data_IF_904834008307
#
_entry.id   IF_904834008307
#
_cell.length_a   1.000
_cell.length_b   1.000
_cell.length_c   1.000
_cell.angle_alpha   90.00
_cell.angle_beta   90.00
_cell.angle_gamma   90.00
#
_symmetry.space_group_name_H-M   'P 1'
#
loop_
_entity.id
_entity.type
_entity.pdbx_description
1 polymer ?
#
# COMPACT_ATOMS: atom_id res chain seq x y z
N UNK A 1 0.58 15.87 12.02
CA UNK A 1 1.17 14.47 11.44
C UNK A 1 0.75 13.30 11.05
N UNK A 2 0.09 13.00 10.19
CA UNK A 2 -1.08 11.82 10.14
C UNK A 2 -0.42 10.60 10.57
N UNK A 3 -1.69 9.38 11.33
CA UNK A 3 -0.64 8.27 12.12
C UNK A 3 0.06 7.81 10.84
N UNK A 4 -0.52 7.38 9.74
CA UNK A 4 0.30 6.77 8.72
C UNK A 4 1.74 7.29 7.97
N UNK A 5 1.61 9.05 8.17
CA UNK A 5 2.95 9.54 7.87
C UNK A 5 4.08 9.29 8.81
N UNK A 6 3.39 8.84 9.45
CA UNK A 6 4.41 8.50 11.04
C UNK A 6 4.78 7.05 10.76
N UNK A 7 3.97 6.22 10.86
CA UNK A 7 3.87 4.27 9.92
C UNK A 7 5.19 4.58 9.04
N UNK A 8 4.67 5.13 7.88
CA UNK A 8 6.04 5.01 6.66
C UNK A 8 7.20 5.87 6.78
N UNK A 9 7.42 7.01 7.92
CA UNK A 9 8.38 7.65 8.17
C UNK A 9 9.34 6.29 8.95
N UNK A 10 8.56 5.79 9.87
CA UNK A 10 9.04 4.71 10.99
C UNK A 10 10.15 3.29 9.85
N UNK A 11 9.47 3.10 8.88
CA UNK A 11 9.61 1.95 7.54
C UNK A 11 10.81 2.50 7.37
N UNK A 12 10.58 3.77 6.50
CA UNK A 12 11.88 4.56 5.41
C UNK A 12 12.55 4.40 6.32
N UNK A 13 12.93 5.01 7.73
CA UNK A 13 13.89 5.24 8.69
C UNK A 13 14.60 4.01 8.92
N UNK A 14 14.00 2.65 9.28
CA UNK A 14 14.48 1.31 9.36
C UNK A 14 15.45 0.82 7.99
N UNK A 15 14.78 1.31 6.83
CA UNK A 15 15.10 0.52 5.61
C UNK A 15 16.49 1.16 5.80
N UNK A 16 16.73 2.92 5.31
CA UNK A 16 17.92 3.04 5.63
C UNK A 16 19.20 3.17 6.51
N UNK A 17 18.80 2.49 7.93
CA UNK A 17 19.73 2.35 8.38
C UNK A 17 20.14 0.90 8.48
N UNK A 18 18.89 -0.26 8.08
CA UNK A 18 19.49 -1.68 8.00
C UNK A 18 19.62 -2.20 7.10
N UNK A 19 19.31 -1.43 6.26
CA UNK A 19 19.53 -2.20 4.72
C UNK A 19 19.11 -0.79 3.57
N UNK A 20 20.49 -0.08 3.61
CA UNK A 20 20.76 1.48 2.83
C UNK A 20 20.56 1.04 1.11
N UNK A 21 20.99 -0.34 0.69
CA UNK A 21 21.27 -0.64 -0.61
C UNK A 21 19.21 -1.03 -1.17
N UNK A 22 18.99 -0.63 -0.76
CA UNK A 22 17.24 -0.72 -0.94
C UNK A 22 16.83 0.46 -1.45
N UNK A 23 16.77 1.56 -0.81
CA UNK A 23 16.32 2.81 -1.50
C UNK A 23 17.63 3.52 -2.34
N UNK A 24 17.57 3.44 -2.88
CA UNK A 24 18.98 3.80 -4.11
C UNK A 24 18.72 4.89 -5.18
N UNK A 25 19.87 5.89 -6.05
CA UNK A 25 19.45 5.57 -7.23
C UNK A 25 19.72 4.62 -8.31
N UNK A 26 18.95 4.69 -9.37
CA UNK A 26 18.26 3.64 -10.54
C UNK A 26 18.13 4.00 -11.46
N UNK A 27 18.91 3.49 -12.97
CA UNK A 27 19.27 4.16 -13.95
C UNK A 27 17.97 3.09 -14.42
N UNK A 28 17.65 3.68 -15.47
CA UNK A 28 16.46 3.28 -16.89
C UNK A 28 17.02 2.87 -17.93
N UNK A 29 17.48 1.63 -18.63
CA UNK A 29 17.81 2.21 -20.20
C UNK A 29 16.17 2.34 -21.28
N UNK A 30 15.78 3.23 -21.29
CA UNK A 30 15.03 3.99 -21.99
C UNK A 30 16.12 4.79 -23.10
N UNK A 31 15.38 5.49 -24.57
CA UNK A 31 16.43 6.04 -25.19
C UNK A 31 17.22 7.30 -25.17
N UNK A 32 16.80 7.49 -23.89
CA UNK A 32 17.63 8.39 -23.09
C UNK A 32 17.64 8.12 -21.27
N UNK A 33 19.13 8.01 -20.78
CA UNK A 33 19.18 7.56 -19.64
C UNK A 33 18.39 8.13 -18.47
N UNK A 34 17.44 7.61 -17.69
CA UNK A 34 16.81 8.59 -16.65
C UNK A 34 17.31 8.00 -15.56
N UNK A 35 17.45 8.80 -14.59
CA UNK A 35 18.14 8.43 -13.55
C UNK A 35 16.94 8.55 -12.30
N UNK A 36 16.57 7.59 -11.39
CA UNK A 36 15.27 7.77 -10.90
C UNK A 36 16.07 7.93 -9.18
N UNK A 37 16.32 8.97 -8.61
CA UNK A 37 16.77 9.03 -7.32
C UNK A 37 15.76 8.64 -6.27
N UNK A 38 16.64 7.85 -5.07
CA UNK A 38 16.15 7.11 -3.89
C UNK A 38 15.56 6.21 -4.07
N UNK A 39 15.19 5.60 -4.95
CA UNK A 39 13.43 4.81 -5.51
C UNK A 39 14.32 2.99 -4.74
N UNK A 40 13.01 2.62 -4.16
CA UNK A 40 12.75 1.29 -3.55
C UNK A 40 11.93 0.38 -4.73
N UNK A 41 12.30 -0.92 -5.34
CA UNK A 41 11.53 -2.01 -6.16
C UNK A 41 10.79 -2.62 -5.22
N UNK A 42 9.37 -2.32 -5.61
CA UNK A 42 8.24 -3.14 -5.35
C UNK A 42 8.30 -4.56 -4.75
N UNK A 43 9.00 -5.71 -5.21
CA UNK A 43 9.46 -6.58 -4.99
C UNK A 43 10.17 -7.05 -3.40
N UNK A 44 11.53 -6.14 -3.62
CA UNK A 44 12.59 -6.23 -2.81
C UNK A 44 11.54 -5.22 -1.49
N UNK A 45 10.75 -4.37 -1.78
CA UNK A 45 10.30 -3.65 -0.30
C UNK A 45 9.42 -4.96 0.54
N UNK A 46 8.67 -5.54 -0.33
CA UNK A 46 8.10 -6.72 0.34
C UNK A 46 8.97 -8.26 0.61
N UNK A 47 10.38 -8.54 -0.05
CA UNK A 47 10.85 -9.24 0.96
C UNK A 47 11.57 -8.78 2.21
N UNK A 48 11.61 -7.61 1.98
CA UNK A 48 12.25 -6.69 3.25
C UNK A 48 11.14 -6.75 4.70
N UNK A 49 9.93 -6.89 4.10
CA UNK A 49 8.48 -6.70 5.12
C UNK A 49 8.74 -8.20 5.72
N UNK A 50 8.66 -9.04 4.44
CA UNK A 50 8.28 -10.44 5.16
C UNK A 50 9.54 -11.07 5.94
N UNK A 51 11.29 -10.37 5.94
CA UNK A 51 12.26 -10.22 6.76
C UNK A 51 11.96 -10.02 7.89
N UNK A 52 11.69 -8.32 7.66
CA UNK A 52 11.20 -7.49 9.30
C UNK A 52 10.36 -8.74 10.00
N UNK A 53 9.67 -8.96 9.56
CA UNK A 53 8.26 -9.41 10.34
C UNK A 53 8.29 -10.31 11.08
N UNK A 54 9.69 -11.59 10.27
CA UNK A 54 10.02 -12.84 11.17
C UNK A 54 10.84 -12.53 12.57
N UNK A 55 11.05 -11.16 12.66
CA UNK A 55 11.39 -11.05 13.85
C UNK A 55 11.14 -9.93 14.89
N UNK A 56 9.62 -9.97 14.65
CA UNK A 56 8.39 -9.48 15.16
C UNK A 56 6.95 -10.49 15.43
N UNK A 57 6.59 -9.98 16.79
CA UNK A 57 5.28 -10.51 16.43
C UNK A 57 4.13 -10.55 15.64
N UNK A 58 4.38 -9.45 15.12
CA UNK A 58 3.51 -9.07 13.74
C UNK A 58 3.30 -10.47 12.85
N UNK A 59 2.59 -10.63 12.41
CA UNK A 59 2.43 -12.23 11.78
C UNK A 59 1.81 -11.73 10.51
N UNK A 60 3.02 -11.93 9.62
CA UNK A 60 2.49 -11.37 8.12
C UNK A 60 3.23 -13.02 7.03
N UNK A 61 2.54 -13.61 6.58
CA UNK A 61 2.85 -14.99 6.41
C UNK A 61 2.91 -15.37 4.82
N UNK A 62 2.19 -14.46 3.88
CA UNK A 62 2.07 -14.35 2.41
C UNK A 62 2.77 -12.95 2.13
N UNK A 63 3.16 -13.43 0.71
CA UNK A 63 3.54 -12.00 -0.45
C UNK A 63 2.18 -10.75 -0.46
N UNK A 64 1.18 -11.61 -0.44
CA UNK A 64 -0.14 -10.87 -0.81
C UNK A 64 0.13 -9.93 0.54
N UNK A 65 -0.25 -10.74 1.50
CA UNK A 65 -0.86 -9.97 2.70
C UNK A 65 0.50 -8.73 3.41
N UNK A 66 1.77 -8.90 2.45
CA UNK A 66 2.77 -7.81 2.68
C UNK A 66 2.36 -6.73 1.70
N UNK A 67 2.36 -6.73 0.55
CA UNK A 67 1.33 -6.47 -0.51
C UNK A 67 0.00 -5.66 -0.25
N UNK A 68 -0.89 -6.05 0.56
CA UNK A 68 -1.66 -5.27 1.21
C UNK A 68 -1.22 -3.90 2.05
N UNK A 69 -0.05 -4.41 2.66
CA UNK A 69 0.48 -3.61 3.78
C UNK A 69 0.63 -2.61 2.97
N UNK A 70 1.64 -2.51 1.46
CA UNK A 70 2.40 -1.81 0.86
C UNK A 70 1.36 -1.02 0.53
N UNK A 71 -0.30 -1.16 -0.04
CA UNK A 71 -1.39 -0.80 -0.37
C UNK A 71 -1.72 -0.04 0.32
N UNK A 72 -1.70 0.11 1.39
CA UNK A 72 -1.84 1.09 2.29
C UNK A 72 -1.27 2.07 2.58
N UNK A 73 0.19 2.24 2.22
CA UNK A 73 1.04 3.16 2.38
C UNK A 73 1.14 3.68 1.13
N UNK A 74 0.38 3.54 -0.37
CA UNK A 74 -0.06 3.86 -1.70
C UNK A 74 -1.23 4.82 -1.45
N UNK A 75 -2.28 4.26 -1.34
CA UNK A 75 -3.19 4.93 -0.96
C UNK A 75 -3.01 6.23 -0.25
N UNK A 76 -2.32 5.82 1.30
CA UNK A 76 -1.94 7.38 1.75
C UNK A 76 -0.69 8.29 1.28
N UNK A 77 -0.29 7.97 0.23
CA UNK A 77 0.46 8.91 -0.03
C UNK A 77 1.99 8.81 0.49
N UNK A 78 1.71 8.10 0.94
CA UNK A 78 3.00 7.86 1.67
C UNK A 78 4.31 7.20 0.59
N UNK A 79 4.05 6.06 0.58
CA UNK A 79 4.68 5.37 -0.97
C UNK A 79 3.88 5.91 -2.67
N UNK A 80 4.37 6.55 -3.07
CA UNK A 80 4.14 6.57 -4.58
C UNK A 80 4.82 5.67 -5.86
N UNK A 81 4.14 5.40 -6.64
CA UNK A 81 4.80 4.41 -7.71
C UNK A 81 5.72 5.39 -8.87
N UNK A 82 6.93 5.53 -9.02
CA UNK A 82 7.86 6.46 -10.02
C UNK A 82 7.58 5.50 -11.25
N UNK A 83 6.48 6.50 -12.17
CA UNK A 83 6.34 6.40 -13.73
C UNK A 83 7.25 6.97 -14.71
N UNK A 84 7.49 6.02 -15.75
CA UNK A 84 8.71 6.49 -16.40
C UNK A 84 8.15 7.27 -17.53
N UNK A 85 6.60 7.87 -17.30
CA UNK A 85 6.24 8.46 -18.66
C UNK A 85 5.53 9.70 -17.72
N UNK A 86 6.13 10.56 -17.85
CA UNK A 86 5.51 12.32 -17.57
C UNK A 86 4.76 12.57 -19.22
N UNK A 87 3.60 11.77 -18.96
CA UNK A 87 2.47 12.67 -19.37
C UNK A 87 1.46 12.80 -18.60
N UNK A 88 1.43 14.17 -18.59
CA UNK A 88 0.38 14.83 -17.92
C UNK A 88 -0.92 13.97 -18.94
N UNK A 89 -1.74 13.26 -18.30
CA UNK A 89 -2.44 12.11 -18.10
C UNK A 89 -4.20 13.31 -18.27
N UNK A 90 -4.11 14.07 -19.13
CA UNK A 90 -5.28 14.66 -20.06
C UNK A 90 -6.63 14.16 -19.84
N UNK A 91 -6.42 12.78 -19.56
CA UNK A 91 -7.72 12.24 -20.46
C UNK A 91 -8.54 11.65 -18.95
N UNK A 92 -9.59 12.47 -18.62
CA UNK A 92 -10.45 12.48 -17.56
C UNK A 92 -11.62 11.00 -17.94
N UNK A 93 -11.37 10.05 -16.98
CA UNK A 93 -12.54 9.00 -17.06
C UNK A 93 -12.37 7.80 -17.39
N UNK A 94 -12.36 6.71 -16.63
CA UNK A 94 -12.64 5.24 -16.43
C UNK A 94 -11.72 4.40 -16.58
N UNK A 95 -10.31 4.93 -17.13
CA UNK A 95 -8.69 3.75 -16.91
C UNK A 95 -8.00 3.96 -15.97
N UNK A 96 -7.92 5.02 -15.29
CA UNK A 96 -6.60 5.25 -14.20
C UNK A 96 -6.90 4.69 -12.86
N UNK A 97 -7.99 3.51 -12.52
CA UNK A 97 -8.23 2.62 -11.51
C UNK A 97 -6.97 1.43 -11.25
N UNK A 98 -6.10 1.27 -12.57
CA UNK A 98 -4.74 0.68 -12.31
C UNK A 98 -3.73 0.86 -11.65
N UNK A 99 -3.94 2.49 -11.59
CA UNK A 99 -2.65 3.00 -11.32
C UNK A 99 -2.70 3.38 -9.71
N UNK A 100 -3.93 2.96 -9.00
CA UNK A 100 -4.11 2.56 -7.65
C UNK A 100 -3.41 1.07 -6.93
N UNK A 101 -2.71 0.28 -7.53
CA UNK A 101 -2.53 -0.95 -7.23
C UNK A 101 -1.21 -1.31 -6.45
N UNK A 102 -0.51 -1.57 -5.55
CA UNK A 102 0.35 -1.95 -5.35
C UNK A 102 1.22 -3.53 -6.01
N UNK A 103 2.32 -3.09 -6.53
CA UNK A 103 2.76 -4.43 -7.09
C UNK A 103 3.74 -5.19 -6.73
N UNK A 104 3.79 -6.30 -6.26
CA UNK A 104 5.11 -6.85 -5.96
C UNK A 104 5.88 -7.27 -7.20
N UNK A 105 6.46 -6.79 -7.98
CA UNK A 105 7.19 -6.94 -9.10
C UNK A 105 8.30 -5.72 -9.50
N UNK A 106 8.95 -5.91 -10.09
CA UNK A 106 10.35 -5.12 -10.50
C UNK A 106 9.19 -3.52 -10.90
N UNK A 107 8.98 -2.86 -10.20
CA UNK A 107 7.97 -1.61 -10.79
C UNK A 107 8.79 -0.67 -9.15
N UNK A 108 9.50 0.35 -9.75
CA UNK A 108 10.28 1.86 -9.25
C UNK A 108 8.99 2.36 -7.68
N UNK A 109 9.18 2.25 -6.97
CA UNK A 109 8.51 2.99 -5.59
C UNK A 109 9.07 4.26 -4.93
N UNK A 110 8.60 5.08 -4.80
CA UNK A 110 9.12 6.16 -3.68
C UNK A 110 8.55 6.84 -2.61
N UNK A 111 9.02 6.70 -1.16
CA UNK A 111 8.76 7.40 0.02
C UNK A 111 9.01 9.16 -0.38
N UNK A 112 7.60 9.81 0.16
CA UNK A 112 7.37 11.02 0.21
C UNK A 112 8.33 12.10 0.74
N UNK A 113 9.16 11.44 1.28
CA UNK A 113 10.16 11.81 2.73
C UNK A 113 11.58 12.13 1.52
N UNK A 114 11.71 11.46 0.50
CA UNK A 114 12.72 11.22 -0.17
C UNK A 114 12.59 12.58 -2.09
N UNK A 115 11.79 13.10 -1.72
CA UNK A 115 11.23 14.00 -2.88
C UNK A 115 11.69 15.30 -2.48
N UNK A 116 12.40 15.20 -0.57
CA UNK A 116 13.50 16.40 -0.64
C UNK A 116 15.03 16.25 -0.66
N UNK A 117 15.47 17.46 -0.85
CA UNK A 117 16.70 17.14 -1.00
C UNK A 117 17.74 16.95 0.33
N UNK A 118 17.33 17.26 1.26
CA UNK A 118 17.82 16.52 3.03
C UNK A 118 17.25 15.86 3.76
N UNK A 119 17.68 14.64 3.15
CA UNK A 119 16.61 13.24 3.53
C UNK A 119 17.18 12.19 4.63
N UNK A 120 18.42 13.01 5.13
CA UNK A 120 19.45 12.16 5.75
C UNK A 120 18.80 11.55 6.86
N UNK A 121 19.01 10.28 7.37
CA UNK A 121 18.33 10.00 8.93
C UNK A 121 19.26 10.20 9.99
N UNK A 122 18.96 10.60 11.08
CA UNK A 122 20.00 10.79 12.11
C UNK A 122 19.87 9.71 13.09
N UNK A 123 21.28 9.19 13.78
CA UNK A 123 21.18 8.56 14.39
C UNK A 123 20.27 8.25 16.04
N UNK A 124 19.87 9.20 16.25
CA UNK A 124 18.48 9.85 17.68
C UNK A 124 17.01 9.07 16.43
N UNK A 125 17.20 9.10 15.10
CA UNK A 125 15.94 8.63 14.38
C UNK A 125 16.12 7.69 14.23
N UNK A 126 17.20 6.78 14.00
CA UNK A 126 17.32 5.38 14.09
C UNK A 126 16.47 4.92 15.22
N UNK A 127 17.19 5.05 16.59
CA UNK A 127 16.62 5.08 17.54
C UNK A 127 15.33 4.54 17.52
N UNK A 128 14.46 5.88 17.37
CA UNK A 128 13.07 5.60 17.41
C UNK A 128 12.28 5.13 16.34
N UNK A 129 12.92 5.11 15.13
CA UNK A 129 12.06 4.38 14.29
C UNK A 129 12.66 2.93 14.60
N UNK A 130 13.07 2.30 15.26
CA UNK A 130 13.45 1.08 15.61
C UNK A 130 12.34 0.74 16.88
N UNK A 131 12.29 2.02 17.67
CA UNK A 131 11.32 1.68 18.84
C UNK A 131 10.06 1.25 18.50
N UNK A 132 9.43 2.03 17.65
CA UNK A 132 7.71 2.26 17.13
C UNK A 132 7.83 1.27 15.82
N UNK A 133 8.87 0.58 15.16
CA UNK A 133 8.65 -0.69 14.12
C UNK A 133 7.38 -1.28 14.33
N UNK A 134 7.69 -2.06 15.61
CA UNK A 134 6.87 -3.33 16.08
C UNK A 134 5.00 -2.29 15.91
N UNK A 135 4.97 -1.43 16.20
CA UNK A 135 3.65 -0.68 16.81
C UNK A 135 3.11 -0.14 14.45
N UNK A 136 4.24 0.28 14.32
CA UNK A 136 3.97 0.31 12.42
C UNK A 136 3.52 -0.47 11.59
N UNK A 137 3.95 -1.81 11.75
CA UNK A 137 4.30 -2.91 11.36
C UNK A 137 2.74 -3.58 11.44
N UNK A 138 2.09 -3.21 12.68
CA UNK A 138 0.76 -3.90 13.71
C UNK A 138 0.30 -2.95 12.63
N UNK A 139 -0.03 -1.66 12.76
CA UNK A 139 -0.95 -0.40 12.35
C UNK A 139 -1.07 -0.62 10.54
N UNK A 140 0.04 -1.02 10.16
CA UNK A 140 0.00 -1.29 8.37
C UNK A 140 -1.14 -2.78 8.42
N UNK A 141 -0.50 -3.66 9.01
CA UNK A 141 -1.47 -5.36 9.03
C UNK A 141 -2.44 -5.24 9.48
N UNK A 142 -3.40 -4.50 9.82
CA UNK A 142 -4.72 -3.71 10.70
C UNK A 142 -5.80 -3.16 9.86
N UNK A 143 -4.95 -2.27 8.82
CA UNK A 143 -5.17 -1.36 7.95
C UNK A 143 -5.12 -1.79 6.52
N UNK A 144 -4.55 -3.20 5.99
CA UNK A 144 -4.47 -4.34 5.16
C UNK A 144 -5.77 -4.36 4.64
N UNK A 145 -6.37 -5.23 5.35
CA UNK A 145 -7.64 -5.63 4.78
C UNK A 145 -8.69 -4.74 4.03
N UNK A 146 -8.97 -3.87 4.97
CA UNK A 146 -9.64 -1.84 4.57
C UNK A 146 -9.35 -2.24 2.92
N UNK A 147 -7.80 -1.77 2.95
CA UNK A 147 -7.44 -1.34 1.71
C UNK A 147 -7.59 -2.28 0.45
N UNK A 148 -7.53 -3.52 0.73
CA UNK A 148 -7.63 -4.53 -0.06
C UNK A 148 -9.12 -4.73 -0.63
N UNK A 149 -10.23 -4.48 0.22
CA UNK A 149 -10.89 -4.80 0.45
C UNK A 149 -11.60 -3.28 -0.81
N UNK A 150 -11.47 -2.41 -0.45
CA UNK A 150 -11.38 -1.02 -1.48
C UNK A 150 -10.96 -0.94 -2.51
N UNK A 151 -9.84 -1.47 -2.90
CA UNK A 151 -9.12 -2.07 -4.24
C UNK A 151 -10.13 -3.44 -5.29
N UNK A 152 -10.39 -4.32 -4.19
CA UNK A 152 -11.52 -5.29 -5.16
C UNK A 152 -12.79 -4.55 -5.43
N UNK A 153 -13.31 -3.48 -4.92
CA UNK A 153 -14.88 -3.30 -4.87
C UNK A 153 -14.23 -2.18 -5.55
N UNK A 154 -13.87 -1.24 -6.12
CA UNK A 154 -13.34 -0.15 -7.35
C UNK A 154 -13.54 -1.72 -9.12
N UNK A 155 -13.47 -3.45 -9.28
CA UNK A 155 -13.83 -3.62 -9.73
C UNK A 155 -15.36 -3.82 -10.23
N UNK A 156 -15.85 -3.82 -11.10
CA UNK A 156 -17.34 -4.17 -11.53
C UNK A 156 -17.53 -5.77 -10.63
N UNK A 157 -18.81 -6.17 -10.23
CA UNK A 157 -18.36 -7.60 -9.96
C UNK A 157 -18.50 -8.43 -11.15
N UNK A 158 -18.75 -8.41 -11.94
CA UNK A 158 -18.51 -9.35 -12.85
C UNK A 158 -16.67 -9.60 -13.53
N UNK A 159 -15.77 -8.57 -12.72
CA UNK A 159 -14.48 -9.05 -13.29
C UNK A 159 -13.83 -9.04 -12.14
N UNK A 160 -14.42 -9.92 -11.05
CA UNK A 160 -14.37 -9.78 -9.77
C UNK A 160 -13.46 -11.95 -9.73
N UNK A 161 -12.30 -12.22 -9.27
CA UNK A 161 -11.89 -13.50 -8.99
C UNK A 161 -12.81 -14.32 -7.80
N UNK A 162 -12.83 -15.16 -7.95
CA UNK A 162 -12.87 -16.34 -6.63
C UNK A 162 -12.19 -15.86 -5.17
N UNK A 163 -11.22 -15.78 -5.45
CA UNK A 163 -10.18 -15.15 -4.21
C UNK A 163 -10.47 -13.90 -3.97
N UNK A 164 -10.56 -13.14 -4.71
CA UNK A 164 -11.27 -11.83 -4.62
C UNK A 164 -12.62 -11.47 -3.86
N UNK A 165 -13.87 -12.26 -4.07
CA UNK A 165 -14.86 -12.56 -3.39
C UNK A 165 -15.03 -13.10 -2.51
N UNK A 166 -14.09 -13.99 -1.94
CA UNK A 166 -13.65 -14.36 -0.45
C UNK A 166 -13.05 -13.46 0.54
N UNK A 167 -12.30 -12.80 -0.23
CA UNK A 167 -11.60 -11.82 0.39
C UNK A 167 -12.59 -11.05 0.93
N UNK A 168 -13.36 -10.28 -0.12
CA UNK A 168 -14.40 -9.14 0.28
C UNK A 168 -15.66 -9.85 1.32
N UNK A 169 -16.00 -11.39 1.22
CA UNK A 169 -16.67 -11.35 2.26
C UNK A 169 -16.16 -12.04 3.62
N UNK A 170 -14.88 -11.99 3.61
CA UNK A 170 -14.04 -12.53 5.38
C UNK A 170 -14.24 -10.97 5.95
N UNK A 171 -13.83 -9.42 5.03
CA UNK A 171 -14.42 -7.95 5.13
C UNK A 171 -15.60 -7.95 5.98
N UNK A 172 -16.53 -8.52 4.87
CA UNK A 172 -18.13 -8.41 5.43
C UNK A 172 -18.44 -9.02 6.70
N UNK A 173 -17.25 -9.96 7.49
CA UNK A 173 -17.84 -10.85 9.03
C UNK A 173 -17.99 -9.45 9.49
N UNK A 174 -16.80 -8.74 9.83
CA UNK A 174 -16.14 -7.79 10.37
C UNK A 174 -16.72 -6.43 10.54
N UNK A 175 -17.86 -6.23 9.30
CA UNK A 175 -18.95 -4.76 9.70
C UNK A 175 -19.85 -5.12 10.37
N UNK A 176 -19.64 -4.30 11.18
CA UNK A 176 -20.65 -4.56 12.41
C UNK A 176 -22.12 -4.17 11.98
N UNK A 177 -22.46 -3.41 10.92
CA UNK A 177 -24.37 -3.17 10.13
C UNK A 177 -24.58 -4.39 9.48
N UNK A 178 -23.44 -5.17 9.10
CA UNK A 178 -23.51 -6.23 8.51
C UNK A 178 -23.87 -7.53 9.66
N UNK A 179 -23.64 -7.71 10.65
CA UNK A 179 -23.76 -8.74 11.65
C UNK A 179 -24.85 -9.55 11.93
N UNK A 180 -26.31 -9.03 11.55
CA UNK A 180 -27.97 -9.73 11.34
C UNK A 180 -27.72 -10.46 10.30
N UNK A 181 -26.73 -10.14 9.60
CA UNK A 181 -27.27 -11.15 7.58
C UNK A 181 -26.69 -12.53 8.29
N UNK A 182 -27.34 -13.43 7.67
CA UNK A 182 -26.50 -14.84 7.40
C UNK A 182 -25.23 -15.18 6.74
N UNK A 183 -24.50 -15.81 7.02
CA UNK A 183 -23.25 -16.13 6.32
C UNK A 183 -23.30 -16.96 4.59
N UNK A 184 -24.38 -17.40 4.19
CA UNK A 184 -24.97 -17.54 3.05
C UNK A 184 -25.35 -16.02 2.35
N UNK A 185 -26.04 -15.20 2.94
CA UNK A 185 -26.10 -13.82 2.42
C UNK A 185 -25.11 -12.95 2.69
N UNK A 186 -24.33 -12.97 3.62
CA UNK A 186 -22.89 -11.88 3.03
C UNK A 186 -22.00 -12.44 1.93
N UNK A 187 -21.93 -13.58 2.12
CA UNK A 187 -21.36 -14.44 0.80
C UNK A 187 -21.69 -14.15 -0.81
N UNK A 188 -23.34 -14.38 -1.07
CA UNK A 188 -24.19 -13.55 -1.92
C UNK A 188 -23.94 -11.70 -2.18
N UNK A 189 -23.79 -11.20 -0.97
CA UNK A 189 -23.61 -10.11 -1.13
C UNK A 189 -22.38 -9.18 -1.42
N UNK A 190 -21.38 -10.61 -1.35
CA UNK A 190 -19.85 -10.23 -2.05
C UNK A 190 -19.29 -10.16 -3.34
N UNK A 191 -20.16 -10.60 -3.88
CA UNK A 191 -20.49 -11.41 -5.27
C UNK A 191 -21.27 -9.66 -6.37
N UNK A 192 -22.00 -9.37 -5.47
CA UNK A 192 -22.80 -7.79 -5.99
C UNK A 192 -22.40 -6.58 -5.36
N UNK A 193 -21.92 -6.84 -4.03
CA UNK A 193 -21.23 -5.59 -3.87
C UNK A 193 -20.96 -4.10 -4.39
N UNK A 194 -20.97 -2.83 -4.05
CA UNK A 194 -20.04 -2.17 -5.28
C UNK A 194 -19.99 -0.96 -4.01
N UNK A 195 -18.66 -0.37 -4.58
CA UNK A 195 -18.08 0.39 -3.72
C UNK A 195 -18.50 1.92 -4.05
N UNK A 196 -18.66 3.23 -3.60
CA UNK A 196 -18.53 4.37 -3.94
C UNK A 196 -17.96 4.96 -2.60
N UNK A 197 -16.99 6.43 -3.19
CA UNK A 197 -16.80 7.69 -2.37
C UNK A 197 -16.93 8.80 -2.86
N UNK A 198 -17.22 9.79 -2.39
CA UNK A 198 -17.12 11.28 -1.82
C UNK A 198 -16.56 12.07 -1.72
N UNK A 199 -15.41 13.10 -2.34
CA UNK A 199 -14.68 13.69 -1.82
C UNK A 199 -15.14 15.18 -1.30
N UNK A 200 -16.33 14.90 -1.68
CA UNK A 200 -16.84 16.66 -1.09
C UNK A 200 -17.72 16.04 -0.07
N UNK A 201 -18.07 16.78 1.13
CA UNK A 201 -18.54 16.40 2.43
C UNK A 201 -19.81 17.38 1.42
N UNK A 202 -21.26 16.34 2.28
CA UNK A 202 -22.49 16.74 1.82
C UNK A 202 -22.59 16.83 0.32
N UNK A 203 -22.18 15.88 -0.40
CA UNK A 203 -22.64 15.47 -1.26
C UNK A 203 -23.93 14.43 -1.27
N UNK A 204 -25.03 14.46 -2.15
CA UNK A 204 -25.94 14.08 -2.64
C UNK A 204 -26.31 13.34 -3.57
N UNK A 205 -26.35 11.68 -3.40
CA UNK A 205 -26.14 10.88 -4.31
C UNK A 205 -27.37 10.74 -4.43
#
# INVERSE_FOLDING_TARGET
MSPLFRVGWTIRSVIMHSTPQLIRDRKYHLPLPTLYHKCIIGSELIDWILNVTTNTPVRVHSRGQAAAMCQVLLEGQVLTQVTTESVPSTTTGADDDNKSQFLDRYVLYRFCFDDQIDSAVTTEDKRIAESELMQSLSSLAQLAPDAILRLILRKPPQKRTEEEMESVFEELLHIKALSHLSNSVKKELAAVIAFESHPKKQTIC
#
